data_IF_275882428734
#
_entry.id   IF_275882428734
#
_cell.length_a   1.000
_cell.length_b   1.000
_cell.length_c   1.000
_cell.angle_alpha   90.00
_cell.angle_beta   90.00
_cell.angle_gamma   90.00
#
_symmetry.space_group_name_H-M   'P 1'
#
loop_
_entity.id
_entity.type
_entity.pdbx_description
1 polymer ?
#
# COMPACT_ATOMS: atom_id res chain seq x y z
N UNK A 1 -15.10 -17.40 1.58
CA UNK A 1 -14.64 -15.82 1.89
C UNK A 1 -13.51 -16.08 0.58
N UNK A 2 -13.64 -14.53 0.43
CA UNK A 2 -12.84 -14.32 -0.93
C UNK A 2 -11.52 -13.81 -0.20
N UNK A 3 -10.01 -13.75 -0.88
CA UNK A 3 -8.92 -13.76 -0.44
C UNK A 3 -8.48 -12.76 -0.97
N UNK A 4 -7.43 -12.04 0.07
CA UNK A 4 -6.41 -11.00 -0.14
C UNK A 4 -5.44 -11.01 0.49
N UNK A 5 -3.91 -11.11 -0.75
CA UNK A 5 -2.97 -10.79 -0.77
C UNK A 5 -2.61 -9.85 -0.82
N UNK A 6 -1.79 -8.91 -0.01
CA UNK A 6 -1.13 -7.53 0.15
C UNK A 6 0.40 -7.43 0.72
N UNK A 7 1.11 -6.47 -0.40
CA UNK A 7 2.41 -6.50 0.42
C UNK A 7 2.85 -5.20 0.25
N UNK A 8 3.64 -4.75 1.40
CA UNK A 8 4.22 -3.99 2.00
C UNK A 8 5.90 -4.32 2.43
N UNK A 9 7.03 -3.06 2.17
CA UNK A 9 8.45 -3.49 2.71
C UNK A 9 8.20 -3.72 4.57
N UNK A 10 7.81 -2.72 4.99
CA UNK A 10 7.99 -2.74 6.27
C UNK A 10 6.65 -2.42 7.10
N UNK A 11 6.66 -3.10 8.35
CA UNK A 11 5.21 -2.22 8.90
C UNK A 11 5.38 -1.95 10.72
N UNK A 12 6.65 -0.50 10.58
CA UNK A 12 6.97 -0.42 12.04
C UNK A 12 6.43 0.86 12.48
N UNK A 13 6.47 1.80 11.51
CA UNK A 13 6.89 3.58 12.37
C UNK A 13 5.82 4.50 11.93
N UNK A 14 4.53 3.57 11.01
CA UNK A 14 3.57 4.50 10.58
C UNK A 14 3.90 5.75 9.23
N UNK A 15 4.99 5.12 8.51
CA UNK A 15 5.46 5.50 7.02
C UNK A 15 3.41 5.49 6.53
N UNK A 16 3.85 6.73 5.36
CA UNK A 16 2.69 6.59 4.38
C UNK A 16 2.25 5.47 3.61
N UNK A 17 3.07 4.17 3.54
CA UNK A 17 3.05 3.20 2.69
C UNK A 17 2.23 2.09 3.86
N UNK A 18 2.79 2.57 4.77
CA UNK A 18 1.95 1.26 6.37
C UNK A 18 0.69 1.76 6.37
N UNK A 19 0.55 3.50 6.26
CA UNK A 19 -0.94 3.83 6.94
C UNK A 19 -1.81 3.26 5.28
N UNK A 20 -1.57 3.33 4.12
CA UNK A 20 -2.20 3.02 3.24
C UNK A 20 -2.66 1.71 2.99
N UNK A 21 -1.49 0.91 3.25
CA UNK A 21 -1.83 -0.10 3.08
C UNK A 21 -2.66 -1.13 4.54
N UNK A 22 -2.79 -0.33 5.36
CA UNK A 22 -3.58 -0.64 6.75
C UNK A 22 -4.95 -0.34 6.77
N UNK A 23 -5.03 1.03 5.81
CA UNK A 23 -6.55 1.42 5.34
C UNK A 23 -7.34 1.08 4.33
N UNK A 24 -6.25 0.40 3.12
CA UNK A 24 -6.93 -0.47 2.00
C UNK A 24 -7.16 -1.89 2.75
N UNK A 25 -6.61 -2.20 3.74
CA UNK A 25 -6.67 -4.22 4.30
C UNK A 25 -8.25 -3.86 4.77
N UNK A 26 -8.41 -3.01 5.90
CA UNK A 26 -9.37 -2.52 6.94
C UNK A 26 -11.20 -2.05 5.74
N UNK A 27 -10.16 -1.88 4.49
CA UNK A 27 -11.71 -1.54 3.56
C UNK A 27 -11.63 -2.80 2.87
N UNK A 28 -11.24 -4.01 2.47
CA UNK A 28 -11.25 -4.93 1.66
C UNK A 28 -12.01 -6.07 3.40
N UNK A 29 -11.60 -6.39 4.51
CA UNK A 29 -12.03 -6.77 5.50
C UNK A 29 -13.61 -6.34 5.55
N UNK A 30 -13.65 -5.31 5.69
CA UNK A 30 -15.09 -4.32 5.85
C UNK A 30 -15.90 -4.89 4.57
N UNK A 31 -15.75 -5.30 3.65
CA UNK A 31 -16.18 -5.88 2.48
C UNK A 31 -16.36 -7.43 2.53
N UNK A 32 -15.93 -8.51 3.57
CA UNK A 32 -16.40 -9.41 4.08
C UNK A 32 -14.83 -10.02 3.45
N UNK A 33 -13.57 -10.03 2.81
CA UNK A 33 -12.54 -10.17 2.53
C UNK A 33 -11.73 -10.54 3.38
N UNK A 34 -11.09 -12.29 3.36
CA UNK A 34 -9.98 -12.49 4.54
C UNK A 34 -8.77 -12.12 3.94
N UNK A 35 -8.03 -10.92 4.50
CA UNK A 35 -7.03 -9.95 4.11
C UNK A 35 -5.66 -10.41 5.06
N UNK A 36 -4.61 -10.99 4.11
CA UNK A 36 -3.13 -11.48 4.15
C UNK A 36 -2.12 -10.28 3.85
N UNK A 37 -1.48 -9.31 4.77
CA UNK A 37 -0.51 -8.52 4.80
C UNK A 37 1.00 -9.20 5.06
N UNK A 38 1.85 -9.30 3.85
CA UNK A 38 3.03 -10.05 3.78
C UNK A 38 4.30 -8.89 3.78
N UNK A 39 5.00 -8.75 4.93
CA UNK A 39 6.01 -7.54 4.75
C UNK A 39 7.86 -8.18 5.25
N UNK A 40 8.41 -7.58 5.02
CA UNK A 40 9.78 -8.38 5.18
C UNK A 40 10.28 -7.75 6.93
N UNK A 41 9.55 -6.73 7.04
CA UNK A 41 9.80 -6.93 8.60
C UNK A 41 8.70 -6.18 9.79
N UNK A 42 8.15 -6.35 10.59
CA UNK A 42 6.93 -6.23 11.26
C UNK A 42 7.35 -5.55 13.10
N UNK A 43 7.12 -4.61 13.27
CA UNK A 43 7.69 -4.28 14.56
C UNK A 43 6.39 -3.26 15.63
N UNK A 44 6.67 -3.07 16.52
CA UNK A 44 6.06 -2.07 17.31
C UNK A 44 6.79 -0.47 17.35
N UNK A 45 5.67 0.48 16.81
CA UNK A 45 4.06 0.24 17.87
C UNK A 45 3.01 -0.33 17.13
N UNK A 46 2.84 -0.11 15.78
CA UNK A 46 1.95 0.02 14.97
C UNK A 46 1.11 -1.66 14.54
N UNK A 47 1.61 -2.63 15.16
CA UNK A 47 1.88 -3.96 15.49
C UNK A 47 0.39 -4.22 16.17
N UNK A 48 0.84 -3.09 17.50
CA UNK A 48 -0.36 -3.26 18.81
C UNK A 48 -1.74 -2.34 17.64
N UNK A 49 -2.13 -1.54 17.36
CA UNK A 49 -2.84 -0.89 16.83
C UNK A 49 -4.06 -2.33 15.88
N UNK A 50 -2.85 -2.65 14.82
CA UNK A 50 -3.12 -3.54 13.90
C UNK A 50 -3.70 -5.00 14.47
N UNK A 51 -3.62 -5.39 15.62
CA UNK A 51 -3.86 -6.56 16.20
C UNK A 51 -4.80 -7.47 15.19
N UNK A 52 -6.20 -7.07 14.85
CA UNK A 52 -6.77 -7.97 14.15
C UNK A 52 -6.88 -8.33 12.87
N UNK A 53 -5.48 -7.18 11.68
CA UNK A 53 -4.79 -7.72 10.89
C UNK A 53 -4.23 -9.07 10.89
N UNK A 54 -4.26 -10.16 10.02
CA UNK A 54 -3.61 -10.93 9.55
C UNK A 54 -2.11 -10.29 8.90
N UNK A 55 -0.84 -10.44 9.72
CA UNK A 55 0.30 -9.86 8.54
C UNK A 55 1.31 -10.74 9.32
N UNK A 56 1.94 -10.89 8.44
CA UNK A 56 3.45 -12.18 8.04
C UNK A 56 4.38 -11.52 7.64
N UNK A 57 5.48 -11.92 8.75
CA UNK A 57 6.72 -11.54 8.07
C UNK A 57 7.74 -12.33 7.60
N UNK A 58 7.60 -12.04 6.20
CA UNK A 58 8.54 -13.35 5.12
C UNK A 58 9.58 -14.21 5.07
N UNK A 59 10.50 -13.38 6.47
CA UNK A 59 11.56 -14.33 6.62
C UNK A 59 11.50 -14.93 7.93
N UNK A 60 10.76 -14.91 8.67
CA UNK A 60 10.31 -15.36 10.17
C UNK A 60 8.63 -16.53 10.08
N UNK A 61 7.95 -16.21 8.96
CA UNK A 61 6.88 -16.50 9.18
C UNK A 61 6.75 -17.50 8.06
N UNK A 62 5.95 -18.48 7.52
CA UNK A 62 5.61 -18.93 6.16
C UNK A 62 4.22 -18.67 6.04
N UNK A 63 3.53 -18.53 4.72
CA UNK A 63 2.38 -18.11 4.35
C UNK A 63 1.56 -19.71 4.02
N UNK A 64 0.80 -19.38 4.69
CA UNK A 64 -0.39 -20.97 4.72
C UNK A 64 -0.84 -20.91 3.61
N UNK A 65 -1.18 -19.82 2.62
CA UNK A 65 -2.10 -20.12 1.85
C UNK A 65 -1.77 -19.44 0.34
N UNK A 66 -1.95 -19.81 -0.71
CA UNK A 66 -1.50 -19.88 -1.91
C UNK A 66 -2.13 -19.30 -3.47
N UNK A 67 -3.31 -19.54 -3.05
CA UNK A 67 -4.35 -18.58 -3.75
C UNK A 67 -5.34 -17.80 -3.17
N UNK A 68 -5.95 -16.63 -4.38
CA UNK A 68 -5.75 -15.43 -3.82
C UNK A 68 -6.79 -15.18 -4.79
N UNK A 69 -8.38 -14.18 -4.64
CA UNK A 69 -8.74 -13.69 -5.31
C UNK A 69 -8.22 -12.41 -6.25
N UNK A 70 -7.70 -11.81 -4.81
CA UNK A 70 -6.72 -10.43 -5.36
C UNK A 70 -5.20 -10.80 -4.93
N UNK A 71 -4.40 -10.19 -5.67
CA UNK A 71 -3.18 -9.81 -4.80
C UNK A 71 -3.18 -7.87 -5.02
N UNK A 72 -2.83 -7.23 -4.36
CA UNK A 72 -2.39 -6.18 -4.38
C UNK A 72 -0.90 -5.52 -3.98
N UNK A 73 0.15 -5.17 -5.06
CA UNK A 73 1.38 -5.67 -4.67
C UNK A 73 1.35 -3.22 -4.62
N UNK A 74 1.96 -3.37 -3.69
CA UNK A 74 2.04 -2.16 -3.21
C UNK A 74 3.84 -1.88 -2.87
N UNK A 75 4.52 -2.68 -2.80
CA UNK A 75 6.36 -3.08 -2.70
C UNK A 75 6.48 -4.29 -3.71
N UNK A 76 7.15 -3.79 -4.71
CA UNK A 76 7.37 -5.49 -5.67
C UNK A 76 8.10 -6.22 -5.41
N UNK A 77 9.54 -5.68 -4.24
CA UNK A 77 10.74 -6.56 -3.64
C UNK A 77 9.61 -7.82 -2.85
N UNK A 78 9.08 -7.60 -2.05
CA UNK A 78 7.99 -8.36 -1.11
C UNK A 78 6.67 -9.91 -1.96
N UNK A 79 6.55 -8.87 -2.96
CA UNK A 79 6.05 -9.80 -3.99
C UNK A 79 6.49 -10.74 -4.64
N UNK A 80 7.59 -10.05 -5.25
CA UNK A 80 9.26 -11.40 -6.14
C UNK A 80 9.31 -12.31 -5.30
N UNK A 81 9.34 -12.48 -4.15
CA UNK A 81 10.41 -13.12 -2.69
C UNK A 81 8.74 -14.08 -2.68
N UNK A 82 7.78 -14.21 -2.55
CA UNK A 82 6.77 -14.33 -2.71
C UNK A 82 6.50 -15.09 -3.65
N UNK A 83 6.79 -14.70 -4.98
CA UNK A 83 6.52 -15.79 -6.35
C UNK A 83 7.89 -16.69 -6.00
N UNK A 84 8.52 -16.15 -6.08
CA UNK A 84 10.43 -17.04 -5.64
C UNK A 84 10.00 -18.32 -4.68
N UNK A 85 9.22 -18.02 -3.90
CA UNK A 85 9.26 -19.03 -2.55
C UNK A 85 8.18 -19.86 -2.66
N UNK A 86 6.91 -19.27 -3.30
CA UNK A 86 5.54 -20.23 -3.20
C UNK A 86 5.05 -19.91 -4.54
N UNK A 87 3.87 -21.28 -5.41
CA UNK A 87 3.68 -21.15 -6.40
C UNK A 87 2.00 -20.10 -6.27
N UNK A 88 2.10 -19.23 -6.15
CA UNK A 88 1.24 -18.28 -6.52
C UNK A 88 0.05 -18.20 -7.51
N UNK A 89 -1.12 -18.04 -7.26
CA UNK A 89 -2.40 -18.46 -8.31
C UNK A 89 -3.34 -17.01 -7.79
N UNK A 90 -3.62 -16.30 -9.03
CA UNK A 90 -4.48 -15.35 -8.22
C UNK A 90 -5.35 -14.93 -9.17
N UNK A 91 -6.83 -14.64 -9.05
CA UNK A 91 -7.33 -14.07 -10.38
C UNK A 91 -7.67 -12.89 -10.58
N UNK A 92 -6.96 -11.96 -10.04
CA UNK A 92 -6.94 -10.41 -10.07
C UNK A 92 -5.41 -9.61 -9.28
N UNK A 93 -5.06 -9.24 -10.04
CA UNK A 93 -3.77 -8.26 -9.98
C UNK A 93 -3.39 -6.50 -9.66
N UNK A 94 -3.45 -5.98 -8.59
CA UNK A 94 -3.69 -4.72 -8.76
C UNK A 94 -1.81 -4.50 -8.04
N UNK A 95 -1.43 -3.30 -9.15
CA UNK A 95 -0.84 -3.10 -8.63
C UNK A 95 -0.38 -1.38 -8.31
N UNK A 96 0.14 -1.23 -6.74
CA UNK A 96 -0.09 0.29 -6.33
C UNK A 96 0.92 1.41 -6.50
N UNK A 97 0.96 2.09 -6.63
CA UNK A 97 2.30 3.12 -6.68
C UNK A 97 2.18 4.30 -6.15
N UNK A 98 2.97 4.55 -5.09
CA UNK A 98 2.96 5.50 -3.85
C UNK A 98 3.73 6.63 -4.15
N UNK A 99 4.61 6.78 -5.22
CA UNK A 99 5.96 7.87 -5.20
C UNK A 99 6.79 7.67 -6.48
N UNK A 100 6.97 8.78 -6.86
CA UNK A 100 8.56 9.00 -7.89
C UNK A 100 9.74 8.84 -7.40
N UNK A 101 10.11 8.65 -6.33
CA UNK A 101 11.27 8.87 -5.83
C UNK A 101 12.06 7.75 -5.57
N UNK A 102 11.36 6.85 -5.21
CA UNK A 102 12.07 5.74 -4.25
C UNK A 102 11.80 4.54 -5.76
N UNK A 103 13.00 3.66 -5.24
CA UNK A 103 13.66 2.60 -6.29
C UNK A 103 13.37 1.69 -5.96
N UNK A 104 12.56 1.07 -4.58
CA UNK A 104 12.20 0.08 -4.31
C UNK A 104 10.32 -0.02 -4.73
N UNK A 105 9.98 1.37 -4.99
CA UNK A 105 8.61 1.65 -5.76
C UNK A 105 8.56 1.58 -6.99
N UNK A 106 9.58 1.05 -8.05
CA UNK A 106 9.35 0.59 -9.28
C UNK A 106 8.77 -0.32 -9.72
N UNK A 107 7.94 -0.27 -10.94
CA UNK A 107 7.66 -0.91 -11.46
C UNK A 107 7.37 -2.42 -11.60
N UNK A 108 7.04 -3.43 -10.75
CA UNK A 108 7.09 -4.93 -10.80
C UNK A 108 7.08 -5.13 -12.24
N UNK A 109 7.96 -6.55 -12.28
CA UNK A 109 7.71 -7.09 -14.02
C UNK A 109 6.58 -7.55 -13.93
N UNK A 110 5.98 -8.57 -13.61
CA UNK A 110 4.67 -8.59 -13.35
C UNK A 110 3.53 -7.59 -13.64
N UNK A 111 3.86 -6.28 -13.70
CA UNK A 111 3.03 -4.79 -14.41
C UNK A 111 2.39 -5.52 -15.55
N UNK A 112 2.77 -6.19 -16.62
CA UNK A 112 2.24 -6.81 -17.64
C UNK A 112 0.67 -7.42 -17.57
N UNK A 113 0.63 -8.59 -16.47
CA UNK A 113 -0.54 -9.00 -16.02
C UNK A 113 -1.33 -7.92 -15.13
N UNK A 114 -0.89 -7.15 -14.72
CA UNK A 114 -1.81 -6.45 -13.69
C UNK A 114 -3.31 -5.85 -14.67
N UNK A 115 -4.12 -6.15 -13.96
CA UNK A 115 -5.52 -6.01 -13.71
C UNK A 115 -5.77 -4.02 -13.92
N UNK A 116 -5.29 -3.72 -13.16
CA UNK A 116 -5.30 -2.28 -12.59
C UNK A 116 -4.08 -1.79 -12.15
N UNK A 117 -3.71 -0.39 -12.71
CA UNK A 117 -2.47 0.23 -12.29
C UNK A 117 -2.87 1.59 -11.26
N UNK A 118 -2.56 1.05 -10.12
CA UNK A 118 -3.15 2.75 -9.15
C UNK A 118 -2.20 3.53 -9.17
N UNK A 119 -1.91 4.54 -9.13
CA UNK A 119 -0.95 5.64 -8.73
C UNK A 119 -2.03 6.61 -8.18
N UNK A 120 -0.90 7.22 -7.06
CA UNK A 120 -1.54 8.69 -6.20
C UNK A 120 -1.72 9.87 -6.80
N UNK A 121 -0.87 10.36 -7.84
CA UNK A 121 -0.72 11.54 -8.37
C UNK A 121 -1.11 10.77 -10.24
N UNK A 122 -1.23 12.19 -10.62
CA UNK A 122 -1.27 12.41 -12.29
C UNK A 122 0.35 12.27 -12.18
N UNK A 123 1.43 12.92 -11.56
CA UNK A 123 2.83 12.64 -11.64
C UNK A 123 2.93 11.13 -11.86
N UNK A 124 2.67 10.58 -10.81
CA UNK A 124 3.18 8.90 -11.06
C UNK A 124 2.42 8.47 -12.21
N UNK A 125 1.18 8.38 -12.30
CA UNK A 125 0.86 8.07 -13.81
C UNK A 125 1.34 8.36 -14.74
N UNK A 126 2.04 9.84 -15.04
CA UNK A 126 2.78 9.76 -15.99
C UNK A 126 3.84 9.41 -16.19
N UNK A 127 4.81 9.09 -15.07
CA UNK A 127 5.75 8.19 -14.74
C UNK A 127 6.04 6.92 -15.34
N UNK A 128 4.41 6.10 -15.26
CA UNK A 128 4.44 5.22 -15.67
C UNK A 128 4.11 4.56 -17.22
N UNK A 129 3.45 5.56 -17.42
CA UNK A 129 3.25 5.82 -18.71
C UNK A 129 4.09 5.89 -19.70
N UNK A 130 5.73 6.88 -18.98
CA UNK A 130 6.81 6.56 -19.75
C UNK A 130 7.12 5.24 -20.26
N UNK A 131 7.01 5.06 -18.66
CA UNK A 131 7.64 3.24 -18.66
C UNK A 131 7.07 2.16 -19.41
N UNK A 132 5.89 1.97 -19.29
CA UNK A 132 5.10 1.25 -20.21
C UNK A 132 4.41 1.61 -21.29
N UNK A 133 4.11 2.75 -21.75
CA UNK A 133 3.19 3.34 -22.65
C UNK A 133 1.63 3.89 -22.14
N UNK A 134 0.89 4.12 -22.70
CA UNK A 134 0.00 4.89 -22.85
C UNK A 134 -0.86 3.47 -22.54
N UNK A 135 -1.64 3.45 -21.20
CA UNK A 135 -2.50 2.33 -20.53
C UNK A 135 -4.01 2.32 -19.93
N UNK A 136 -4.83 1.86 -20.88
CA UNK A 136 -6.46 2.08 -20.07
C UNK A 136 -6.28 1.35 -18.76
N UNK A 137 -5.76 0.56 -17.97
CA UNK A 137 -5.51 -0.05 -16.89
C UNK A 137 -4.73 1.02 -15.30
N UNK A 138 -4.24 2.42 -15.99
CA UNK A 138 -3.84 2.97 -15.37
C UNK A 138 -4.94 3.95 -14.93
N UNK A 139 -5.05 4.23 -13.04
CA UNK A 139 -5.90 4.89 -12.80
C UNK A 139 -5.12 5.99 -11.62
N UNK A 140 -5.51 7.18 -11.44
CA UNK A 140 -5.23 7.72 -10.40
C UNK A 140 -6.00 7.72 -8.92
N UNK A 141 -5.46 7.20 -8.01
CA UNK A 141 -6.04 6.47 -6.94
C UNK A 141 -5.07 7.81 -5.71
N UNK A 142 -5.88 8.33 -5.12
CA UNK A 142 -5.21 9.22 -3.68
C UNK A 142 -5.28 8.51 -2.56
N UNK A 143 -4.25 8.58 -1.85
CA UNK A 143 -4.43 8.23 -0.89
C UNK A 143 -5.59 8.45 -0.15
N UNK A 144 -6.13 7.56 0.92
CA UNK A 144 -7.59 7.50 1.80
C UNK A 144 -6.35 7.51 2.82
N UNK A 145 -7.75 8.27 3.79
CA UNK A 145 -8.11 7.96 5.31
C UNK A 145 -8.90 7.69 5.93
N UNK A 146 -9.88 6.74 6.99
CA UNK A 146 -11.07 6.58 7.05
C UNK A 146 -11.93 7.36 7.68
N UNK A 147 -13.24 7.71 7.90
CA UNK A 147 -14.01 8.57 8.27
C UNK A 147 -13.87 9.23 9.24
N UNK A 148 -13.28 8.12 10.50
CA UNK A 148 -12.91 8.58 11.86
C UNK A 148 -11.62 9.42 12.22
N UNK A 149 -11.12 9.65 11.09
CA UNK A 149 -10.09 10.87 10.99
C UNK A 149 -10.85 12.33 10.53
N UNK A 150 -11.66 12.47 9.71
CA UNK A 150 -12.41 13.42 9.71
C UNK A 150 -13.19 13.65 11.07
N UNK A 151 -13.57 12.89 11.81
CA UNK A 151 -14.31 12.95 12.69
C UNK A 151 -14.05 14.17 14.18
N UNK A 152 -12.80 12.94 13.77
CA UNK A 152 -12.08 13.23 15.34
C UNK A 152 -11.72 15.11 14.96
N UNK A 153 -11.48 15.37 13.79
CA UNK A 153 -11.30 17.02 13.37
C UNK A 153 -12.65 17.81 13.61
N UNK A 154 -13.53 17.00 13.14
CA UNK A 154 -15.25 18.47 13.40
C UNK A 154 -15.06 18.11 14.92
N UNK A 155 -15.54 17.70 15.17
CA UNK A 155 -15.30 18.03 17.28
C UNK A 155 -14.26 18.61 17.43
N UNK A 156 -13.43 19.23 17.29
CA UNK A 156 -12.67 20.47 17.77
C UNK A 156 -12.59 21.77 16.46
N UNK A 157 -13.13 22.71 17.27
CA UNK A 157 -12.73 23.69 17.24
C UNK A 157 -11.44 24.03 16.89
N UNK A 158 -11.32 24.36 15.23
CA UNK A 158 -9.70 24.95 14.69
C UNK A 158 -9.12 25.54 15.58
N UNK A 159 -8.48 25.71 16.10
CA UNK A 159 -8.07 27.25 16.46
C UNK A 159 -7.07 27.50 15.48
N UNK A 160 -7.69 28.58 14.83
CA UNK A 160 -6.95 29.43 13.72
C UNK A 160 -5.69 29.10 13.42
N UNK A 161 -5.28 28.74 12.68
CA UNK A 161 -3.67 28.19 12.46
C UNK A 161 -3.22 29.44 12.34
N UNK A 162 -2.50 30.05 13.37
CA UNK A 162 -1.84 31.19 13.20
C UNK A 162 -0.96 31.05 11.81
N UNK A 163 -0.92 32.06 10.77
CA UNK A 163 0.01 32.12 10.05
C UNK A 163 1.48 31.43 10.52
N UNK A 164 2.02 30.20 10.18
CA UNK A 164 3.35 29.93 10.45
C UNK A 164 4.25 30.31 9.62
N UNK A 165 4.61 31.36 9.71
CA UNK A 165 5.88 32.17 8.52
C UNK A 165 6.82 31.08 8.20
N UNK A 166 6.41 30.27 7.61
CA UNK A 166 8.06 29.12 6.98
C UNK A 166 9.03 30.38 6.44
N UNK A 167 10.08 31.10 7.04
CA UNK A 167 10.89 31.89 6.26
C UNK A 167 12.37 30.79 6.93
N UNK A 168 13.13 30.71 5.36
CA UNK A 168 14.38 30.33 5.40
C UNK A 168 15.31 28.88 6.61
N UNK A 169 15.06 27.84 5.28
CA UNK A 169 16.28 27.11 5.18
C UNK A 169 16.49 26.33 4.14
N UNK A 170 16.58 26.97 3.45
CA UNK A 170 17.59 26.50 1.83
C UNK A 170 18.08 27.55 1.29
N UNK A 171 19.12 28.06 1.94
CA UNK A 171 20.38 28.84 1.09
C UNK A 171 21.42 28.42 2.34
N UNK A 172 22.59 27.59 2.29
CA UNK A 172 23.32 27.70 2.74
C UNK A 172 24.52 26.72 1.66
#
# INVERSE_FOLDING_TARGET
MKKVLMTNLYFEKYSGSELHISEMARLFERKGYDVTIAVFRKAYPLMTEMRKLHIIECQSEELKEFDFDIIFVQHFPVFDYLCCKYNLTFRKLVVSKLSVISEVEELPVCIIDADVILCVSEECAELVRKQIGVDERIRVFKNCVGQEFFDYYQGKELKKLKKLQLFQIIFR
#
